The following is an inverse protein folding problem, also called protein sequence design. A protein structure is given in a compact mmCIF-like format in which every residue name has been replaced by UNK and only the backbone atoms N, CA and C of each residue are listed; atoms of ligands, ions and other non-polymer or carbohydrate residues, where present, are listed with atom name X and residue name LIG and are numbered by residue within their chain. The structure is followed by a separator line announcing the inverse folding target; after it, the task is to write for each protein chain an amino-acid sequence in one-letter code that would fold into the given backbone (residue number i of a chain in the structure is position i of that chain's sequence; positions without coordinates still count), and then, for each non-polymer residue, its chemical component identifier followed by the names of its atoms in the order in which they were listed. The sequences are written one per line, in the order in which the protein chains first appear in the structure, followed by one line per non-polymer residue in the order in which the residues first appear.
data_IF_140716757876
#
_entry.id   IF_140716757876
#
_cell.length_a   1.000
_cell.length_b   1.000
_cell.length_c   1.000
_cell.angle_alpha   90.00
_cell.angle_beta   90.00
_cell.angle_gamma   90.00
#
_symmetry.space_group_name_H-M   'P 1'
#
loop_
_entity.id
_entity.type
_entity.pdbx_description
1 polymer ?
#
# COMPACT_ATOMS: atom_id res chain seq x y z
N UNK A 1 -3.08 -46.19 6.69
CA UNK A 1 -4.61 -46.80 6.98
C UNK A 1 -4.16 -47.71 5.88
N UNK A 2 -3.72 -47.53 4.63
CA UNK A 2 -3.24 -48.69 3.51
C UNK A 2 -2.46 -50.06 4.20
N UNK A 3 -1.18 -49.82 4.30
CA UNK A 3 -0.83 -50.61 4.99
C UNK A 3 -0.76 -51.28 6.17
N UNK A 4 -1.82 -50.38 6.81
CA UNK A 4 -1.90 -51.36 8.19
C UNK A 4 -3.28 -51.94 7.83
N UNK A 5 -4.15 -51.90 6.87
CA UNK A 5 -4.79 -53.15 6.45
C UNK A 5 -4.46 -54.24 5.51
N UNK A 6 -3.27 -54.31 4.61
CA UNK A 6 -2.45 -55.09 4.67
C UNK A 6 -2.07 -56.32 5.18
N UNK A 7 -0.80 -55.04 6.83
CA UNK A 7 -0.32 -55.93 7.29
C UNK A 7 -1.25 -57.00 8.60
N UNK A 8 -2.47 -56.52 8.57
CA UNK A 8 -3.07 -57.07 10.11
C UNK A 8 -4.43 -57.74 9.30
N UNK A 9 -4.99 -57.39 7.83
CA UNK A 9 -6.24 -58.18 7.39
C UNK A 9 -6.05 -58.80 5.70
N UNK A 10 -4.92 -58.54 5.63
CA UNK A 10 -4.99 -59.26 4.12
C UNK A 10 -5.35 -58.53 2.85
N UNK A 11 -5.68 -57.14 3.44
CA UNK A 11 -7.07 -56.82 2.46
C UNK A 11 -6.07 -55.79 1.16
N UNK A 12 -5.93 -56.10 0.06
CA UNK A 12 -5.32 -55.16 -1.00
C UNK A 12 -5.89 -54.20 -1.55
N UNK A 13 -6.13 -53.17 -0.71
CA UNK A 13 -7.47 -52.11 -1.01
C UNK A 13 -7.00 -51.79 -2.07
N UNK A 14 -7.78 -51.03 -3.53
CA UNK A 14 -7.12 -50.67 -4.46
C UNK A 14 -6.43 -49.27 -4.66
N UNK A 15 -5.69 -48.59 -5.27
CA UNK A 15 -5.03 -47.09 -5.23
C UNK A 15 -6.05 -46.18 -5.07
N UNK A 16 -6.63 -46.11 -4.14
CA UNK A 16 -6.95 -44.50 -3.69
C UNK A 16 -6.25 -43.15 -3.61
N UNK A 17 -5.69 -43.16 -5.20
CA UNK A 17 -5.10 -41.76 -5.64
C UNK A 17 -6.34 -41.03 -5.69
N UNK A 18 -7.09 -40.58 -4.31
CA UNK A 18 -7.80 -39.49 -4.66
C UNK A 18 -6.36 -38.08 -4.58
N UNK A 19 -6.72 -37.23 -5.31
CA UNK A 19 -5.68 -36.42 -5.24
C UNK A 19 -5.85 -35.68 -4.07
N UNK A 20 -4.81 -35.55 -3.51
CA UNK A 20 -4.61 -35.21 -1.63
C UNK A 20 -4.99 -33.53 -1.78
N UNK A 21 -6.42 -33.19 -2.21
CA UNK A 21 -6.63 -32.04 -2.37
C UNK A 21 -8.47 -31.94 -1.96
N UNK A 22 -8.79 -31.22 -1.53
CA UNK A 22 -10.08 -30.39 -1.30
C UNK A 22 -10.73 -30.16 -2.55
N UNK A 23 -11.65 -30.37 -2.28
CA UNK A 23 -12.56 -29.60 -3.54
C UNK A 23 -12.26 -27.80 -3.60
N UNK A 24 -11.76 -27.26 -2.61
CA UNK A 24 -10.88 -26.32 -2.63
C UNK A 24 -9.69 -26.63 -2.46
N UNK A 25 -9.64 -26.51 -4.28
CA UNK A 25 -7.72 -26.63 -4.61
C UNK A 25 -7.51 -24.84 -4.65
N UNK A 26 -7.71 -24.59 -3.90
CA UNK A 26 -6.88 -22.98 -3.57
C UNK A 26 -5.25 -23.01 -4.12
N UNK A 27 -4.51 -22.26 -4.89
CA UNK A 27 -3.56 -22.18 -4.63
C UNK A 27 -2.42 -22.60 -3.63
N UNK A 28 -1.49 -23.50 -3.79
CA UNK A 28 -0.42 -23.92 -3.19
C UNK A 28 0.42 -23.30 -2.46
N UNK A 29 0.74 -22.51 -1.26
CA UNK A 29 1.52 -21.87 -0.56
C UNK A 29 3.23 -21.54 -1.01
N UNK A 30 3.37 -23.13 -1.08
CA UNK A 30 4.89 -23.30 -1.84
C UNK A 30 4.88 -22.92 -3.31
N UNK A 31 4.00 -23.10 -4.28
CA UNK A 31 3.69 -22.60 -5.36
C UNK A 31 3.52 -21.16 -5.74
N UNK A 32 2.87 -20.30 -4.63
CA UNK A 32 2.96 -18.48 -4.81
C UNK A 32 4.59 -18.49 -3.77
N UNK A 33 4.99 -19.15 -3.32
CA UNK A 33 6.59 -18.89 -3.15
C UNK A 33 7.08 -18.67 -3.36
N UNK A 34 7.57 -19.88 -4.65
CA UNK A 34 8.07 -20.35 -5.74
C UNK A 34 8.44 -18.57 -6.37
N UNK A 35 7.10 -18.20 -6.86
CA UNK A 35 6.52 -17.32 -8.16
C UNK A 35 6.11 -16.01 -7.09
N UNK A 36 6.90 -15.85 -5.93
CA UNK A 36 6.64 -14.72 -4.73
C UNK A 36 6.32 -13.23 -5.21
N UNK A 37 7.33 -13.16 -7.02
CA UNK A 37 7.61 -11.88 -7.40
C UNK A 37 6.10 -11.45 -8.86
N UNK A 38 5.35 -12.74 -9.20
CA UNK A 38 4.36 -12.43 -9.26
C UNK A 38 3.19 -12.56 -8.53
N UNK A 39 2.74 -13.01 -7.42
CA UNK A 39 1.88 -12.82 -6.39
C UNK A 39 1.54 -11.53 -5.79
N UNK A 40 3.00 -10.99 -5.58
CA UNK A 40 3.34 -9.16 -4.91
C UNK A 40 2.79 -8.64 -6.35
N UNK A 41 3.38 -8.49 -7.27
CA UNK A 41 2.58 -8.02 -8.40
C UNK A 41 0.90 -7.97 -8.81
N UNK A 42 0.58 -8.92 -8.19
CA UNK A 42 -0.91 -9.27 -8.90
C UNK A 42 -1.85 -9.29 -7.65
N UNK A 43 -1.63 -9.45 -6.69
CA UNK A 43 -2.57 -9.75 -5.45
C UNK A 43 -2.51 -8.45 -4.73
N UNK A 44 -3.59 -7.85 -4.19
CA UNK A 44 -4.16 -7.24 -2.78
C UNK A 44 -4.60 -7.63 -1.67
N UNK A 45 -3.93 -7.29 -0.72
CA UNK A 45 -4.36 -8.02 0.49
C UNK A 45 -5.59 -7.24 1.19
N UNK A 46 -6.42 -7.90 1.50
CA UNK A 46 -7.55 -7.43 2.32
C UNK A 46 -7.54 -7.85 3.84
N UNK A 47 -7.43 -6.55 4.54
CA UNK A 47 -6.97 -6.80 6.04
C UNK A 47 -7.89 -7.20 6.70
N UNK A 48 -9.40 -6.71 6.27
CA UNK A 48 -10.58 -6.61 6.84
C UNK A 48 -10.81 -8.22 7.01
N UNK A 49 -10.61 -8.73 5.79
CA UNK A 49 -11.64 -9.92 5.56
C UNK A 49 -10.64 -10.82 5.64
N UNK A 50 -9.09 -10.43 5.60
CA UNK A 50 -7.85 -11.21 5.95
C UNK A 50 -7.39 -12.35 5.13
N UNK A 51 -8.03 -11.79 3.48
CA UNK A 51 -7.80 -12.40 2.45
C UNK A 51 -7.25 -11.92 1.48
N UNK A 52 -6.07 -12.58 0.42
CA UNK A 52 -5.23 -12.03 -0.94
C UNK A 52 -6.01 -12.24 -1.96
N UNK A 53 -6.62 -10.76 -2.76
CA UNK A 53 -7.63 -11.23 -4.31
C UNK A 53 -6.67 -10.92 -5.03
N UNK A 54 -6.77 -11.37 -6.31
CA UNK A 54 -6.37 -11.17 -7.42
C UNK A 54 -6.55 -9.64 -8.44
N UNK A 55 -5.78 -9.15 -8.51
CA UNK A 55 -6.28 -7.68 -9.13
C UNK A 55 -6.86 -8.03 -10.60
N UNK A 56 -6.42 -8.89 -11.40
CA UNK A 56 -6.50 -9.21 -12.71
C UNK A 56 -7.39 -10.64 -13.15
N UNK A 57 -7.96 -11.02 -13.16
CA UNK A 57 -8.08 -12.64 -13.71
C UNK A 57 -7.25 -12.65 -15.02
N UNK A 58 -7.03 -13.94 -15.16
CA UNK A 58 -5.52 -14.39 -15.49
C UNK A 58 -6.96 -14.90 -17.46
N UNK A 59 -6.42 -14.59 -18.49
CA UNK A 59 -6.98 -14.67 -19.69
C UNK A 59 -7.76 -15.83 -19.95
N UNK A 60 -9.06 -15.56 -20.18
CA UNK A 60 -10.27 -16.85 -20.02
C UNK A 60 -10.88 -17.24 -18.96
N UNK A 61 -10.58 -16.92 -17.95
CA UNK A 61 -10.91 -16.98 -16.21
C UNK A 61 -12.04 -15.52 -16.08
N UNK A 62 -13.24 -16.29 -15.79
CA UNK A 62 -14.53 -15.23 -15.18
C UNK A 62 -14.18 -14.97 -13.68
N UNK A 63 -13.79 -15.76 -12.49
CA UNK A 63 -13.54 -15.17 -11.76
C UNK A 63 -12.06 -15.11 -11.62
N UNK A 64 -11.98 -14.22 -10.33
CA UNK A 64 -10.63 -13.55 -9.60
C UNK A 64 -9.84 -14.80 -8.92
N UNK A 65 -8.93 -15.23 -8.50
CA UNK A 65 -8.18 -15.92 -7.22
C UNK A 65 -8.45 -15.02 -6.00
N UNK A 66 -8.61 -16.20 -4.92
CA UNK A 66 -8.46 -15.42 -3.54
C UNK A 66 -7.72 -16.40 -2.66
N UNK A 67 -6.69 -15.86 -2.22
CA UNK A 67 -6.16 -16.91 -1.15
C UNK A 67 -6.39 -16.50 0.58
N UNK A 68 -7.31 -17.54 1.02
CA UNK A 68 -7.43 -16.99 2.29
C UNK A 68 -6.68 -18.10 3.41
N UNK A 69 -7.09 -17.77 4.65
CA UNK A 69 -6.10 -18.69 5.83
C UNK A 69 -6.52 -19.97 5.53
N UNK A 70 -7.82 -20.19 5.31
CA UNK A 70 -7.69 -21.70 4.95
C UNK A 70 -7.29 -22.20 3.73
N UNK A 71 -7.02 -21.52 3.06
CA UNK A 71 -6.11 -22.38 1.80
C UNK A 71 -4.51 -22.16 1.97
N UNK A 72 -3.98 -21.55 2.98
CA UNK A 72 -2.77 -21.28 3.89
C UNK A 72 -2.76 -22.50 5.08
N UNK A 73 -4.05 -22.81 5.67
CA UNK A 73 -4.45 -23.82 6.67
C UNK A 73 -3.93 -25.18 5.75
N UNK A 74 -4.94 -25.27 4.72
CA UNK A 74 -4.79 -26.73 3.83
C UNK A 74 -2.95 -27.05 3.56
N UNK A 75 -2.48 -26.03 3.05
CA UNK A 75 -0.88 -26.09 2.36
C UNK A 75 -0.19 -26.62 3.86
N UNK A 76 -0.39 -26.08 4.81
CA UNK A 76 0.22 -26.50 6.39
C UNK A 76 -0.10 -28.04 6.69
N UNK A 77 -1.41 -28.43 6.58
CA UNK A 77 -1.93 -29.72 6.96
C UNK A 77 -1.35 -30.71 5.89
N UNK A 78 -1.04 -30.28 4.39
CA UNK A 78 -0.32 -31.26 3.45
C UNK A 78 0.89 -31.37 3.55
N UNK A 79 1.72 -30.32 3.62
CA UNK A 79 2.93 -30.37 3.64
C UNK A 79 3.63 -30.42 5.14
N UNK A 80 3.15 -30.21 5.90
CA UNK A 80 3.81 -30.12 7.42
C UNK A 80 4.14 -28.49 7.53
N UNK A 81 4.73 -28.26 8.86
CA UNK A 81 5.46 -27.06 9.39
C UNK A 81 6.33 -26.82 8.50
N UNK A 82 7.40 -27.07 8.16
CA UNK A 82 9.06 -27.00 7.53
C UNK A 82 8.31 -25.75 6.23
N UNK A 83 7.39 -26.67 5.73
CA UNK A 83 7.45 -25.15 4.59
C UNK A 83 7.18 -23.89 5.45
N UNK A 84 7.01 -23.48 6.37
CA UNK A 84 7.04 -22.19 7.04
C UNK A 84 8.50 -21.85 6.89
N UNK A 85 9.29 -22.37 7.52
CA UNK A 85 10.41 -22.30 7.30
C UNK A 85 11.18 -21.57 5.67
N UNK A 86 10.63 -22.09 5.07
CA UNK A 86 10.80 -22.28 3.25
C UNK A 86 10.07 -20.80 2.71
N UNK A 87 9.06 -20.58 3.43
CA UNK A 87 8.26 -19.52 2.94
C UNK A 87 8.72 -18.19 3.63
N UNK A 88 9.10 -18.21 4.76
CA UNK A 88 10.15 -17.37 5.59
C UNK A 88 11.27 -16.73 5.23
N UNK A 89 12.14 -18.07 4.51
CA UNK A 89 13.42 -18.00 3.73
C UNK A 89 13.10 -16.91 2.02
N UNK A 90 12.05 -17.19 1.34
CA UNK A 90 11.76 -16.69 0.00
C UNK A 90 10.96 -15.35 0.33
N UNK A 91 10.32 -15.23 1.24
CA UNK A 91 9.75 -13.41 1.99
C UNK A 91 11.08 -12.61 2.45
N UNK A 92 11.81 -13.33 2.70
CA UNK A 92 13.01 -12.26 3.23
C UNK A 92 13.93 -11.80 1.93
N UNK A 93 14.38 -13.00 1.52
CA UNK A 93 14.90 -13.16 -0.14
C UNK A 93 14.33 -11.73 -0.69
N UNK A 94 13.05 -11.79 -1.15
CA UNK A 94 12.50 -11.28 -1.72
C UNK A 94 12.34 -9.49 -1.34
N UNK A 95 12.23 -9.20 0.15
CA UNK A 95 12.43 -8.10 1.06
C UNK A 95 13.37 -7.56 1.05
N UNK A 96 14.54 -8.32 0.94
CA UNK A 96 15.57 -7.89 0.95
C UNK A 96 16.15 -7.06 0.06
N UNK A 97 16.11 -7.83 -0.90
CA UNK A 97 16.27 -7.51 -2.71
C UNK A 97 14.92 -6.19 -3.10
N UNK A 98 13.98 -5.73 -2.35
CA UNK A 98 12.92 -4.86 -2.38
C UNK A 98 13.44 -3.30 -1.39
N UNK A 99 14.07 -4.03 -0.45
CA UNK A 99 14.64 -2.98 0.89
C UNK A 99 15.79 -2.57 -0.06
N UNK A 100 16.85 -3.03 -0.59
CA UNK A 100 18.00 -2.58 -1.51
C UNK A 100 17.52 -1.35 -2.53
N UNK A 101 16.28 -1.88 -3.53
CA UNK A 101 16.10 -0.89 -4.45
C UNK A 101 15.43 0.55 -3.54
N UNK A 102 14.99 0.85 -2.70
CA UNK A 102 14.45 1.57 -2.03
C UNK A 102 15.32 2.11 -1.14
N UNK A 103 16.25 1.73 -0.62
CA UNK A 103 17.56 2.58 0.63
C UNK A 103 18.18 3.11 -0.95
N UNK A 104 18.08 2.81 -2.21
CA UNK A 104 18.71 3.07 -3.31
C UNK A 104 18.12 4.96 -3.68
N UNK A 105 16.63 4.80 -3.94
CA UNK A 105 15.59 5.78 -3.98
C UNK A 105 16.08 6.61 -3.24
N UNK A 106 16.31 6.22 -1.92
CA UNK A 106 16.67 7.63 -0.77
C UNK A 106 17.67 7.65 -0.66
N UNK A 107 18.70 7.05 -0.97
CA UNK A 107 20.24 8.02 -1.11
C UNK A 107 19.94 8.76 -2.08
N UNK A 108 19.70 8.61 -3.14
CA UNK A 108 19.82 9.42 -4.70
C UNK A 108 19.43 10.75 -4.23
N UNK A 109 21.04 12.07 -4.53
CA UNK A 109 21.05 13.28 -4.44
C UNK A 109 20.36 13.84 -4.70
N UNK A 110 18.82 13.48 -5.32
CA UNK A 110 18.21 14.77 -5.55
C UNK A 110 16.81 14.50 -4.69
N UNK A 111 16.76 13.33 -4.27
CA UNK A 111 15.75 12.95 -3.21
C UNK A 111 16.16 13.01 -1.99
N UNK A 112 17.44 12.90 -1.57
CA UNK A 112 17.93 13.28 -0.06
C UNK A 112 18.07 14.47 0.01
N UNK A 113 18.36 15.54 -0.94
CA UNK A 113 18.48 16.80 -0.84
C UNK A 113 16.91 17.42 -0.59
N UNK A 114 16.27 16.95 -1.70
CA UNK A 114 14.92 17.82 -1.44
C UNK A 114 14.47 17.05 -0.21
N UNK A 115 14.25 16.16 0.19
CA UNK A 115 14.01 15.66 1.35
C UNK A 115 14.54 16.15 3.07
N UNK A 116 15.90 16.44 2.67
CA UNK A 116 16.30 17.11 4.15
C UNK A 116 15.69 18.96 3.84
N UNK A 117 15.65 19.86 2.34
CA UNK A 117 15.36 20.34 2.52
C UNK A 117 13.75 20.86 3.20
N UNK A 118 13.36 19.95 3.09
CA UNK A 118 11.83 19.31 3.69
C UNK A 118 11.92 19.83 5.33
N UNK A 119 12.72 18.67 5.75
CA UNK A 119 12.74 18.56 7.53
C UNK A 119 13.74 19.83 7.65
N UNK A 120 14.38 20.72 7.35
CA UNK A 120 14.70 22.10 7.32
C UNK A 120 13.58 23.08 7.67
N UNK A 121 12.78 22.88 6.78
CA UNK A 121 11.90 24.08 6.26
C UNK A 121 10.70 23.80 7.59
N UNK A 122 10.52 22.44 7.75
CA UNK A 122 9.51 21.81 8.81
C UNK A 122 10.26 21.91 10.30
N UNK A 123 11.10 21.83 10.45
CA UNK A 123 11.69 22.29 11.87
C UNK A 123 12.13 24.01 12.05
N UNK A 124 12.06 24.89 10.97
CA UNK A 124 12.33 26.22 11.10
C UNK A 124 10.78 26.81 11.23
N UNK A 125 9.57 26.25 10.80
CA UNK A 125 8.46 27.13 10.18
C UNK A 125 7.38 26.49 11.20
N UNK A 126 8.19 25.21 12.21
CA UNK A 126 7.52 24.53 13.23
C UNK A 126 7.02 25.25 14.44
N UNK A 127 7.63 26.48 14.78
CA UNK A 127 7.32 27.42 15.92
C UNK A 127 6.46 28.87 15.13
N UNK A 128 6.57 28.68 13.90
CA UNK A 128 5.88 30.03 13.51
C UNK A 128 4.13 29.75 13.23
N UNK A 129 4.42 28.47 12.73
CA UNK A 129 2.28 28.02 12.47
C UNK A 129 1.87 27.65 13.57
N UNK A 130 1.29 28.40 13.98
CA UNK A 130 0.23 28.04 15.67
C UNK A 130 -0.42 26.29 15.63
N UNK A 131 -0.56 25.54 14.22
CA UNK A 131 -1.04 24.88 13.79
C UNK A 131 0.28 23.55 13.66
N UNK A 132 0.86 23.72 14.48
CA UNK A 132 2.04 22.47 13.91
C UNK A 132 2.21 21.74 12.92
N UNK A 133 1.44 21.49 12.05
CA UNK A 133 1.11 20.67 10.88
C UNK A 133 2.02 20.79 9.74
N UNK A 134 2.01 19.60 8.99
CA UNK A 134 3.01 19.29 7.99
C UNK A 134 1.95 20.17 7.04
N UNK A 135 2.28 21.00 5.94
CA UNK A 135 1.55 21.66 4.74
C UNK A 135 0.93 20.81 3.53
N UNK A 136 -0.63 20.48 3.34
CA UNK A 136 -0.65 19.50 2.11
C UNK A 136 0.03 20.08 1.11
N UNK A 137 0.04 21.05 0.82
CA UNK A 137 0.62 21.57 -0.55
C UNK A 137 2.16 21.06 -0.93
N UNK A 138 2.59 21.37 0.02
CA UNK A 138 4.21 20.79 -0.37
C UNK A 138 4.34 19.44 -0.24
N UNK A 139 3.19 18.17 0.23
CA UNK A 139 2.95 17.34 0.43
C UNK A 139 3.00 17.00 -1.34
N UNK A 140 1.67 17.72 -1.81
CA UNK A 140 1.20 17.47 -3.38
C UNK A 140 2.64 17.69 -4.44
N UNK A 141 3.09 19.21 -4.04
CA UNK A 141 4.25 19.38 -5.04
C UNK A 141 5.22 18.38 -4.89
N UNK A 142 5.90 17.96 -4.10
CA UNK A 142 6.83 17.22 -3.42
C UNK A 142 6.10 15.74 -4.49
N UNK A 143 5.05 15.13 -4.44
CA UNK A 143 4.70 14.22 -5.63
C UNK A 143 4.58 14.07 -6.94
N UNK A 144 3.93 15.37 -7.36
CA UNK A 144 4.14 15.93 -8.76
C UNK A 144 5.78 15.94 -9.32
N UNK A 145 7.03 16.44 -8.40
CA UNK A 145 8.90 16.54 -8.35
C UNK A 145 9.33 14.97 -8.72
N UNK A 146 8.65 13.84 -7.94
CA UNK A 146 8.64 12.76 -8.00
C UNK A 146 8.76 11.50 -8.78
N UNK A 147 7.58 12.62 -10.40
CA UNK A 147 7.59 11.82 -11.05
C UNK A 147 9.05 11.56 -12.43
N UNK A 148 9.77 12.15 -12.27
CA UNK A 148 10.72 12.48 -13.20
C UNK A 148 12.32 12.05 -12.89
N UNK A 149 12.91 11.27 -11.77
CA UNK A 149 14.46 10.98 -11.49
C UNK A 149 14.87 9.76 -12.05
N UNK A 150 15.70 9.72 -13.26
CA UNK A 150 16.43 8.11 -13.51
C UNK A 150 17.55 8.17 -12.32
N UNK A 151 17.74 7.29 -11.58
CA UNK A 151 18.45 6.65 -10.68
C UNK A 151 20.33 6.81 -10.69
N UNK A 152 20.66 7.81 -9.74
CA UNK A 152 22.28 7.97 -10.00
C UNK A 152 22.97 6.50 -9.85
N UNK A 153 24.49 6.17 -10.01
CA UNK A 153 25.40 5.09 -10.14
C UNK A 153 26.16 4.98 -8.79
N UNK A 154 26.10 6.46 -7.93
CA UNK A 154 26.49 6.05 -6.79
C UNK A 154 25.18 5.54 -5.63
N UNK A 155 24.15 5.60 -5.83
CA UNK A 155 23.30 5.37 -5.56
C UNK A 155 23.13 3.40 -5.35
N UNK A 156 23.12 3.09 -6.33
CA UNK A 156 23.54 1.52 -6.99
C UNK A 156 24.84 1.17 -6.23
N UNK A 157 26.03 2.10 -5.59
CA UNK A 157 26.74 1.24 -4.48
C UNK A 157 26.67 1.30 -3.49
N UNK A 158 25.71 2.36 -2.70
CA UNK A 158 25.34 2.39 -1.71
C UNK A 158 24.56 0.99 -1.01
N UNK A 159 23.85 0.40 -2.42
CA UNK A 159 22.85 -0.61 -2.21
C UNK A 159 23.46 -1.93 -2.20
N UNK A 160 24.48 -2.10 -2.59
CA UNK A 160 25.53 -3.37 -2.98
C UNK A 160 26.07 -3.82 -1.57
N UNK A 161 26.37 -2.46 -0.59
CA UNK A 161 26.80 -2.67 0.86
C UNK A 161 25.45 -2.64 1.86
N UNK A 162 24.11 -2.50 1.28
CA UNK A 162 23.10 -3.02 2.24
C UNK A 162 22.88 -4.62 1.90
N UNK A 163 22.66 -4.86 0.95
CA UNK A 163 22.55 -6.04 -0.01
C UNK A 163 23.75 -7.54 0.41
N UNK A 164 24.92 -7.12 0.80
CA UNK A 164 25.92 -7.82 1.22
C UNK A 164 25.71 -7.89 2.96
N UNK A 165 25.11 -7.06 3.71
CA UNK A 165 24.60 -7.14 5.12
C UNK A 165 23.53 -8.03 5.46
N UNK A 166 22.70 -7.51 4.49
CA UNK A 166 20.67 -8.48 3.84
C UNK A 166 21.31 -10.23 3.77
N UNK A 167 22.49 -9.93 2.99
CA UNK A 167 22.51 -11.75 2.52
C UNK A 167 23.80 -12.29 4.06
N UNK A 168 24.20 -11.53 4.60
CA UNK A 168 25.15 -12.03 6.01
C UNK A 168 24.15 -12.52 6.64
N UNK A 169 23.28 -11.74 6.94
CA UNK A 169 21.93 -12.02 8.26
C UNK A 169 21.00 -13.31 7.37
N UNK A 170 20.95 -13.42 6.29
CA UNK A 170 19.74 -14.65 5.57
C UNK A 170 19.97 -15.81 6.03
N UNK A 171 21.57 -16.04 6.06
CA UNK A 171 22.53 -17.47 6.47
C UNK A 171 21.69 -17.65 7.48
N UNK A 172 21.71 -16.72 8.82
CA UNK A 172 21.88 -17.39 10.32
C UNK A 172 20.60 -17.06 10.51
N UNK A 173 19.31 -17.25 9.62
CA UNK A 173 17.72 -17.24 9.52
C UNK A 173 17.21 -18.24 10.39
N UNK A 174 18.03 -19.39 11.37
CA UNK A 174 17.54 -21.04 10.96
C UNK A 174 17.13 -21.32 12.30
N UNK A 175 16.81 -20.70 13.22
CA UNK A 175 16.52 -21.10 14.49
C UNK A 175 15.42 -21.32 15.80
N UNK A 176 14.66 -20.25 15.25
CA UNK A 176 13.56 -19.54 16.18
C UNK A 176 11.90 -19.92 14.84
N UNK A 177 11.02 -20.23 16.38
CA UNK A 177 9.86 -20.15 15.65
C UNK A 177 9.11 -18.44 15.56
N UNK A 178 9.89 -17.57 16.31
CA UNK A 178 9.42 -16.42 15.63
C UNK A 178 9.60 -15.51 14.96
N UNK A 179 8.80 -15.62 13.81
CA UNK A 179 9.14 -15.75 12.30
C UNK A 179 8.68 -14.25 11.83
N UNK A 180 7.83 -13.55 12.99
CA UNK A 180 7.54 -12.31 12.57
C UNK A 180 8.54 -10.98 13.33
N UNK A 181 8.88 -11.61 14.37
CA UNK A 181 9.73 -10.94 15.18
C UNK A 181 10.87 -10.55 14.91
N UNK A 182 11.72 -12.24 14.35
CA UNK A 182 12.85 -12.00 13.37
C UNK A 182 12.73 -11.42 12.32
N UNK A 183 11.90 -11.32 11.58
CA UNK A 183 12.19 -10.70 10.31
C UNK A 183 11.88 -9.03 10.87
N UNK A 184 11.20 -8.39 11.50
CA UNK A 184 11.47 -7.40 12.14
C UNK A 184 12.70 -6.61 12.59
N UNK A 185 13.51 -7.50 13.32
CA UNK A 185 14.87 -7.42 14.44
C UNK A 185 16.23 -7.37 13.41
N UNK A 186 16.00 -8.27 12.43
CA UNK A 186 17.34 -8.58 11.51
C UNK A 186 17.12 -7.23 10.31
N UNK A 187 15.45 -6.54 9.73
CA UNK A 187 16.18 -5.38 9.28
C UNK A 187 16.25 -4.34 10.15
N UNK A 188 15.87 -4.11 11.32
CA UNK A 188 16.47 -2.95 12.57
C UNK A 188 17.93 -2.94 12.01
N UNK A 189 18.70 -4.07 12.13
CA UNK A 189 19.89 -4.06 12.53
C UNK A 189 20.26 -3.64 11.42
N UNK A 190 20.51 -3.71 9.78
CA UNK A 190 20.55 -3.52 8.85
C UNK A 190 20.15 -1.68 8.55
N UNK A 191 19.45 -1.79 9.02
CA UNK A 191 18.38 -0.40 8.68
C UNK A 191 19.60 0.48 9.79
N UNK A 192 19.87 0.23 11.10
CA UNK A 192 20.46 1.05 11.61
C UNK A 192 21.60 2.16 11.70
N UNK A 193 22.24 0.73 10.57
CA UNK A 193 23.33 1.50 9.82
C UNK A 193 23.81 2.69 8.98
N UNK A 194 22.85 3.33 8.34
CA UNK A 194 22.18 4.60 7.23
C UNK A 194 21.41 5.25 7.90
N UNK A 195 22.36 6.10 7.92
CA UNK A 195 21.63 7.91 7.90
C UNK A 195 20.16 8.46 6.93
N UNK A 196 20.52 8.19 5.64
CA UNK A 196 19.93 8.52 4.85
C UNK A 196 18.36 7.93 4.93
N UNK A 197 18.26 6.93 5.32
CA UNK A 197 17.25 6.43 5.74
C UNK A 197 16.25 7.11 6.58
N UNK A 198 16.53 7.77 7.40
CA UNK A 198 16.38 8.52 8.61
C UNK A 198 15.20 10.06 8.07
N UNK A 199 14.73 9.86 6.65
CA UNK A 199 14.32 10.98 6.20
C UNK A 199 13.01 10.06 5.32
N UNK A 200 12.90 8.66 6.23
CA UNK A 200 11.50 8.00 5.05
C UNK A 200 10.34 8.67 5.64
N UNK A 201 10.14 8.79 6.82
CA UNK A 201 8.69 9.91 7.32
C UNK A 201 8.68 11.21 6.96
N UNK A 202 9.45 11.45 6.29
CA UNK A 202 9.61 12.69 5.16
C UNK A 202 8.13 12.53 3.78
N UNK A 203 9.21 11.23 3.53
CA UNK A 203 8.10 10.88 2.03
C UNK A 203 6.87 10.53 2.00
N UNK A 204 6.46 9.55 3.10
CA UNK A 204 5.15 9.21 3.54
C UNK A 204 3.97 9.99 3.10
N UNK A 205 3.97 11.49 3.51
CA UNK A 205 2.51 12.23 3.15
C UNK A 205 2.59 12.15 1.61
N UNK A 206 3.51 12.03 0.62
CA UNK A 206 3.67 12.37 -0.57
C UNK A 206 2.83 11.26 -1.16
N UNK A 207 3.60 9.75 -0.66
CA UNK A 207 2.98 8.42 -0.86
C UNK A 207 1.54 8.41 -0.87
N UNK A 208 1.33 8.89 -0.05
CA UNK A 208 -0.67 8.62 0.56
C UNK A 208 -0.80 9.28 -0.68
N UNK A 209 -0.56 10.23 -0.86
CA UNK A 209 -1.24 10.82 -2.27
C UNK A 209 -1.22 10.33 -3.19
N UNK A 210 -0.29 10.31 -3.32
CA UNK A 210 0.08 8.91 -5.14
C UNK A 210 -1.14 8.10 -4.76
N UNK A 211 -0.87 7.15 -3.84
CA UNK A 211 -2.19 5.92 -3.39
C UNK A 211 -2.99 6.30 -3.62
N UNK A 212 -3.89 7.13 -2.97
CA UNK A 212 -5.36 7.73 -3.14
C UNK A 212 -5.38 8.10 -4.48
N UNK A 213 -4.94 8.59 -5.10
CA UNK A 213 -4.89 9.06 -6.75
C UNK A 213 -4.98 7.97 -7.29
N UNK A 214 -4.22 6.66 -7.17
CA UNK A 214 -4.09 5.58 -8.01
C UNK A 214 -5.14 4.79 -7.34
N UNK A 215 -5.92 4.72 -6.06
CA UNK A 215 -6.65 4.23 -5.76
C UNK A 215 -8.17 4.30 -6.24
N UNK A 216 -8.87 5.47 -6.54
CA UNK A 216 -9.40 6.17 -6.52
C UNK A 216 -9.65 5.81 -8.39
N UNK A 217 -8.36 6.09 -8.93
CA UNK A 217 -8.45 5.43 -10.82
C UNK A 217 -8.47 4.13 -10.59
N UNK A 218 -8.19 3.41 -10.12
CA UNK A 218 -8.19 1.59 -9.97
C UNK A 218 -9.57 1.48 -9.95
N UNK A 219 -10.39 2.00 -8.64
CA UNK A 219 -11.87 1.77 -8.82
C UNK A 219 -12.39 2.78 -9.43
N UNK A 220 -12.18 3.71 -9.83
CA UNK A 220 -13.51 4.37 -11.34
C UNK A 220 -13.57 3.06 -12.56
N UNK A 221 -12.40 2.15 -12.65
CA UNK A 221 -11.61 1.44 -14.18
C UNK A 221 -12.61 0.32 -14.06
N UNK A 222 -12.49 0.06 -12.44
CA UNK A 222 -13.90 -1.13 -11.80
C UNK A 222 -15.28 -1.37 -13.06
N UNK A 223 -15.91 0.10 -13.13
CA UNK A 223 -16.67 0.42 -13.15
C UNK A 223 -16.95 0.68 -15.16
N UNK A 224 -15.76 0.71 -15.38
CA UNK A 224 -15.65 1.28 -16.95
C UNK A 224 -15.00 0.04 -17.85
N UNK A 225 -15.09 -1.11 -17.45
CA UNK A 225 -14.72 -2.26 -18.03
C UNK A 225 -14.10 -2.39 -19.02
N UNK A 226 -12.87 -1.40 -18.77
CA UNK A 226 -11.65 -1.69 -19.57
C UNK A 226 -10.21 -2.66 -19.32
N UNK A 227 -10.16 -3.53 -20.01
CA UNK A 227 -9.61 -4.21 -20.00
C UNK A 227 -7.96 -4.13 -19.92
N UNK A 228 -7.58 -3.13 -20.26
CA UNK A 228 -6.32 -2.72 -20.43
C UNK A 228 -5.41 -1.84 -18.97
N UNK A 229 -6.22 -1.51 -17.86
CA UNK A 229 -5.55 -1.23 -16.72
C UNK A 229 -6.24 -1.67 -15.69
N UNK A 230 -5.28 -2.14 -14.31
CA UNK A 230 -5.19 -3.04 -13.30
C UNK A 230 -6.35 -2.00 -12.70
N UNK A 231 -7.43 -2.76 -12.29
CA UNK A 231 -8.49 -2.79 -11.43
C UNK A 231 -8.91 -3.15 -9.96
N UNK A 232 -8.88 -2.59 -8.89
CA UNK A 232 -8.94 -3.91 -7.87
C UNK A 232 -9.51 -2.45 -6.80
N UNK A 233 -10.19 -3.10 -5.84
CA UNK A 233 -11.40 -2.53 -4.81
C UNK A 233 -10.69 -2.29 -3.46
N UNK A 234 -9.17 -3.00 -3.07
CA UNK A 234 -8.97 -2.92 -2.18
C UNK A 234 -7.21 -3.12 -2.00
N UNK A 235 -6.54 -2.47 -1.19
CA UNK A 235 -4.77 -2.66 -1.32
C UNK A 235 -4.29 -1.98 -0.01
N UNK A 236 -4.97 -2.68 1.18
CA UNK A 236 -4.10 -2.31 2.76
C UNK A 236 -3.00 -2.69 2.58
N UNK A 237 -2.08 -3.44 2.07
CA UNK A 237 -0.76 -4.21 2.11
C UNK A 237 0.04 -2.71 1.47
N UNK A 238 -0.04 -1.02 1.24
CA UNK A 238 0.46 -0.29 1.35
C UNK A 238 0.32 0.38 2.27
N UNK A 239 -0.65 0.42 2.98
CA UNK A 239 -0.60 0.28 4.52
C UNK A 239 0.10 -0.07 5.79
N UNK A 240 -0.18 -1.49 5.29
CA UNK A 240 0.83 -2.51 6.19
C UNK A 240 2.41 -2.09 5.89
N UNK A 241 2.83 -2.36 4.44
CA UNK A 241 3.80 -1.73 4.43
C UNK A 241 4.97 -0.43 4.83
N UNK A 242 3.90 0.89 4.54
CA UNK A 242 3.95 2.01 5.61
C UNK A 242 4.50 1.63 6.84
N UNK A 243 3.30 1.09 7.68
CA UNK A 243 3.59 1.04 9.32
C UNK A 243 4.74 0.18 9.38
N UNK A 244 5.33 -1.19 8.55
CA UNK A 244 6.14 -1.94 8.90
C UNK A 244 7.58 -1.04 8.46
N UNK A 245 7.62 -0.50 7.66
CA UNK A 245 8.78 0.39 7.26
C UNK A 245 9.23 1.64 8.46
N UNK A 246 8.02 2.36 8.68
CA UNK A 246 8.24 3.24 10.28
C UNK A 246 8.80 2.42 11.18
N UNK A 247 8.07 1.41 11.59
CA UNK A 247 9.04 0.59 12.41
C UNK A 247 10.08 0.06 12.67
N UNK A 248 10.55 -0.56 11.09
CA UNK A 248 12.19 -0.94 11.71
C UNK A 248 12.61 0.32 11.60
N UNK A 249 12.30 1.63 10.96
CA UNK A 249 13.55 2.80 10.84
C UNK A 249 12.85 3.57 12.31
N UNK A 250 12.33 3.42 12.77
CA UNK A 250 11.96 3.70 14.43
C UNK A 250 11.77 5.37 14.23
N UNK A 251 11.15 5.52 13.09
CA UNK A 251 10.23 6.87 12.43
C UNK A 251 8.71 7.27 13.27
N UNK A 252 8.54 6.44 13.88
CA UNK A 252 6.52 6.37 13.90
C UNK A 252 6.12 7.47 14.96
N UNK A 253 7.45 8.06 16.01
CA UNK A 253 7.21 9.51 16.49
C UNK A 253 7.70 10.40 15.51
N UNK A 254 7.92 10.86 14.71
CA UNK A 254 8.50 11.27 13.94
C UNK A 254 8.06 11.86 13.23
N UNK A 255 7.10 10.59 12.45
CA UNK A 255 5.47 10.91 11.54
C UNK A 255 4.40 11.51 12.15
N UNK A 256 4.02 11.27 13.52
CA UNK A 256 3.33 11.28 14.29
C UNK A 256 3.21 13.13 14.44
N UNK A 257 4.68 13.30 14.73
CA UNK A 257 4.86 15.13 14.62
C UNK A 257 4.72 15.60 13.36
N UNK A 258 4.30 15.34 12.24
CA UNK A 258 3.74 16.07 11.21
C UNK A 258 1.85 16.01 11.26
N UNK A 259 1.55 15.35 12.08
CA UNK A 259 -0.13 15.49 11.77
C UNK A 259 -0.58 15.34 10.73
N UNK A 260 -0.36 14.68 10.01
CA UNK A 260 -0.58 14.38 8.27
C UNK A 260 -2.04 14.39 7.96
N UNK A 261 -2.46 13.65 8.80
CA UNK A 261 -4.14 13.18 8.80
C UNK A 261 -5.06 13.99 8.95
N UNK A 262 -4.23 14.87 10.27
CA UNK A 262 -5.44 16.40 10.34
C UNK A 262 -5.00 17.55 9.67
N UNK A 263 -4.12 17.69 9.16
CA UNK A 263 -3.68 18.53 7.69
C UNK A 263 -4.60 17.60 6.63
N UNK A 264 -4.82 16.82 6.05
CA UNK A 264 -5.65 16.44 5.28
C UNK A 264 -6.89 16.27 5.54
N UNK A 265 -7.64 16.15 6.65
CA UNK A 265 -8.75 16.60 6.95
C UNK A 265 -9.58 18.48 6.71
N UNK A 266 -8.74 18.79 7.42
CA UNK A 266 -8.60 20.30 7.28
C UNK A 266 -8.48 20.96 5.81
N UNK A 267 -7.92 20.01 5.06
CA UNK A 267 -7.73 20.49 3.70
C UNK A 267 -9.13 20.32 2.88
N UNK A 268 -9.56 19.32 3.15
CA UNK A 268 -11.22 18.58 2.95
C UNK A 268 -12.30 19.45 2.93
N UNK A 269 -12.31 19.80 4.52
CA UNK A 269 -13.02 20.91 4.91
C UNK A 269 -12.77 22.25 4.40
N UNK A 270 -11.69 22.84 4.42
CA UNK A 270 -11.44 24.27 3.42
C UNK A 270 -12.56 23.84 2.22
N UNK A 271 -11.68 22.74 1.38
CA UNK A 271 -12.30 22.58 -0.17
C UNK A 271 -13.89 22.36 -0.15
N UNK A 272 -14.33 21.63 0.98
CA UNK A 272 -16.10 22.02 1.01
C UNK A 272 -16.73 23.06 1.38
N UNK A 273 -15.94 23.90 2.40
CA UNK A 273 -16.35 25.46 2.38
C UNK A 273 -16.50 25.73 1.21
N UNK A 274 -15.23 26.03 0.42
CA UNK A 274 -14.77 26.54 -0.78
C UNK A 274 -15.86 26.39 -1.63
N UNK A 275 -16.31 25.10 -1.66
CA UNK A 275 -17.61 24.51 -2.51
C UNK A 275 -18.66 25.39 -2.44
N UNK A 276 -19.08 25.17 -1.16
CA UNK A 276 -20.37 25.48 -0.33
C UNK A 276 -20.74 27.19 -1.00
N UNK A 277 -19.13 27.44 -0.77
CA UNK A 277 -19.32 29.13 -0.97
C UNK A 277 -19.78 29.49 -2.83
N UNK A 278 -19.76 28.52 -3.37
CA UNK A 278 -19.61 29.01 -4.93
C UNK A 278 -20.76 28.42 -5.28
N UNK A 279 -21.10 27.34 -4.57
CA UNK A 279 -22.72 27.16 -4.60
C UNK A 279 -23.73 27.91 -4.51
N UNK A 280 -23.25 28.25 -3.20
CA UNK A 280 -24.24 29.58 -2.86
C UNK A 280 -24.18 30.93 -3.85
N UNK A 281 -23.18 31.13 -4.34
CA UNK A 281 -23.21 31.82 -5.40
C UNK A 281 -23.97 31.75 -6.48
N UNK A 282 -23.49 31.11 -7.18
CA UNK A 282 -24.38 30.47 -8.26
C UNK A 282 -25.68 30.38 -7.77
N UNK A 283 -26.32 30.00 -6.90
CA UNK A 283 -27.69 30.00 -6.55
C UNK A 283 -28.36 31.66 -6.20
N UNK A 284 -27.60 32.68 -5.59
CA UNK A 284 -27.40 33.32 -5.25
C UNK A 284 -28.13 34.23 -6.94
N UNK A 285 -26.93 33.68 -7.87
CA UNK A 285 -27.09 34.65 -9.15
C UNK A 285 -28.66 33.81 -9.92
N UNK A 286 -29.03 32.78 -9.70
CA UNK A 286 -29.76 32.27 -10.15
C UNK A 286 -31.26 33.12 -10.01
N UNK A 287 -31.24 33.01 -8.36
CA UNK A 287 -32.06 34.22 -7.97
C UNK A 287 -32.49 35.36 -8.10
N UNK A 288 -31.19 36.01 -9.06
CA UNK A 288 -30.92 37.67 -9.07
C UNK A 288 -31.05 37.66 -10.31
N UNK A 289 -31.32 36.27 -10.98
CA UNK A 289 -31.80 36.48 -12.91
C UNK A 289 -33.28 36.20 -12.89
N UNK A 290 -34.23 35.58 -12.04
CA UNK A 290 -35.51 35.67 -12.15
C UNK A 290 -35.94 34.87 -13.73
N UNK A 291 -37.31 35.31 -13.79
CA UNK A 291 -37.88 35.06 -15.32
C UNK A 291 -37.33 35.57 -16.28
N UNK A 292 -35.94 35.96 -16.17
CA UNK A 292 -35.39 36.76 -17.38
C UNK A 292 -35.50 35.72 -18.69
N UNK A 293 -35.77 35.97 -19.96
CA UNK A 293 -35.48 34.66 -21.14
C UNK A 293 -33.94 34.63 -20.81
N UNK A 294 -33.35 33.50 -20.67
CA UNK A 294 -31.70 33.18 -20.81
C UNK A 294 -31.99 32.58 -22.35
N UNK A 295 -30.73 33.36 -22.23
CA UNK A 295 -30.66 32.56 -24.02
C UNK A 295 -29.66 31.01 -23.73
N UNK A 296 -30.21 30.56 -25.05
CA UNK A 296 -29.30 29.52 -24.90
C UNK A 296 -28.28 28.80 -24.38
N UNK A 297 -27.10 30.18 -24.94
CA UNK A 297 -25.65 30.03 -24.75
C UNK A 297 -25.87 30.07 -22.64
N UNK A 298 -26.90 31.02 -22.31
CA UNK A 298 -26.20 31.21 -20.82
C UNK A 298 -26.82 29.65 -20.43
N UNK A 299 -27.97 29.16 -20.87
CA UNK A 299 -28.24 27.41 -20.71
C UNK A 299 -27.13 26.89 -20.63
N UNK A 300 -26.55 26.60 -21.63
CA UNK A 300 -25.32 25.58 -21.65
C UNK A 300 -24.14 26.35 -21.11
N UNK A 301 -24.19 27.10 -20.22
CA UNK A 301 -22.45 27.37 -19.49
C UNK A 301 -22.78 27.20 -18.15
N UNK A 302 -24.61 27.44 -17.78
CA UNK A 302 -25.23 26.86 -16.24
C UNK A 302 -25.17 25.25 -16.24
N UNK A 303 -25.06 24.58 -17.63
CA UNK A 303 -25.81 23.20 -17.67
C UNK A 303 -23.59 22.74 -17.01
N UNK A 304 -22.76 23.25 -17.98
CA UNK A 304 -21.47 22.94 -18.26
C UNK A 304 -20.58 23.01 -16.48
N UNK A 305 -21.11 24.27 -15.47
CA UNK A 305 -20.94 25.10 -14.41
C UNK A 305 -22.00 23.88 -13.65
N UNK A 306 -22.96 23.59 -13.60
CA UNK A 306 -23.97 22.28 -12.03
C UNK A 306 -22.65 21.23 -12.33
N UNK A 307 -22.60 20.40 -13.64
CA UNK A 307 -21.73 20.18 -14.34
C UNK A 307 -20.51 19.56 -13.44
N UNK A 308 -19.51 20.80 -13.70
CA UNK A 308 -18.31 20.96 -13.43
C UNK A 308 -18.28 21.02 -11.53
N UNK A 309 -19.09 21.12 -10.96
CA UNK A 309 -19.58 21.57 -9.64
C UNK A 309 -20.30 20.28 -8.62
N UNK A 310 -20.89 19.69 -9.72
CA UNK A 310 -21.33 17.93 -9.17
C UNK A 310 -19.94 17.23 -9.39
N UNK A 311 -19.03 17.23 -10.30
CA UNK A 311 -17.85 16.16 -10.26
C UNK A 311 -16.90 16.73 -9.31
N UNK A 312 -17.18 17.88 -8.97
CA UNK A 312 -15.95 18.50 -7.70
C UNK A 312 -16.48 18.18 -6.34
N UNK A 313 -17.57 18.25 -6.18
CA UNK A 313 -18.40 17.42 -5.15
C UNK A 313 -18.18 16.07 -4.63
N UNK A 314 -17.99 15.36 -5.84
CA UNK A 314 -18.24 13.86 -6.11
C UNK A 314 -16.84 13.35 -5.83
N UNK A 315 -15.77 13.96 -6.40
CA UNK A 315 -14.56 14.58 -6.18
C UNK A 315 -13.92 14.77 -4.28
N UNK A 316 -14.19 15.68 -4.08
CA UNK A 316 -13.72 15.92 -2.36
C UNK A 316 -14.41 14.67 -1.80
N UNK A 317 -14.98 14.17 -1.87
CA UNK A 317 -16.26 13.42 -0.77
C UNK A 317 -15.25 11.40 -1.22
N UNK A 318 -15.35 11.19 -2.41
CA UNK A 318 -14.41 10.20 -2.44
C UNK A 318 -12.82 10.41 -2.09
N UNK A 319 -12.19 11.57 -2.30
CA UNK A 319 -10.68 11.41 -1.69
C UNK A 319 -10.89 11.48 -0.52
N UNK A 320 -11.60 12.35 0.14
CA UNK A 320 -11.60 12.31 1.97
C UNK A 320 -11.95 10.78 2.47
N UNK A 321 -13.03 9.91 1.72
CA UNK A 321 -12.99 8.46 2.29
C UNK A 321 -12.26 7.75 2.22
N UNK A 322 -11.60 8.03 0.87
CA UNK A 322 -10.28 6.76 0.82
C UNK A 322 -9.05 7.49 1.47
N UNK A 323 -9.00 8.56 2.00
CA UNK A 323 -7.89 8.50 3.02
C UNK A 323 -8.18 8.58 4.65
N UNK A 324 -9.62 8.47 4.78
CA UNK A 324 -10.01 8.00 5.87
C UNK A 324 -10.12 6.14 6.14
N UNK A 325 -10.30 6.12 5.30
CA UNK A 325 -9.53 4.25 4.69
C UNK A 325 -8.59 4.18 5.03
N UNK A 326 -7.68 4.69 4.59
CA UNK A 326 -6.16 4.82 4.88
C UNK A 326 -5.72 5.19 6.23
N UNK A 327 -6.14 6.01 6.87
CA UNK A 327 -5.98 6.33 8.08
C UNK A 327 -6.00 5.18 9.08
N UNK A 328 -7.13 4.63 8.65
CA UNK A 328 -7.75 3.85 9.99
C UNK A 328 -6.73 2.05 9.33
N UNK A 329 -6.47 2.00 8.04
CA UNK A 329 -5.60 0.72 7.79
C UNK A 329 -4.48 0.70 8.26
N UNK A 330 -3.78 2.20 8.36
CA UNK A 330 -2.07 2.59 8.84
C UNK A 330 -2.28 2.56 10.19
N UNK A 331 -3.56 2.74 11.24
CA UNK A 331 -3.33 2.89 12.50
C UNK A 331 -3.43 1.59 12.79
N UNK A 332 -4.67 0.58 12.41
CA UNK A 332 -4.53 -0.88 12.87
C UNK A 332 -3.10 -1.28 12.49
N UNK A 333 -2.63 -1.22 11.20
CA UNK A 333 -1.58 -1.94 10.58
C UNK A 333 -0.07 -1.67 12.62
N UNK A 334 0.31 -0.34 12.32
CA UNK A 334 0.83 0.33 13.14
C UNK A 334 0.60 -0.69 15.07
N UNK A 335 -0.37 -1.23 14.75
CA UNK A 335 -0.43 -1.95 16.21
C UNK A 335 0.13 -3.04 16.03
N UNK A 336 0.22 -3.68 15.02
CA UNK A 336 1.12 -5.13 14.57
C UNK A 336 2.18 -5.08 14.96
N UNK A 337 2.73 -3.91 14.91
CA UNK A 337 4.41 -3.48 15.01
C UNK A 337 5.13 -2.48 16.33
N UNK A 338 3.85 -2.37 17.53
CA UNK A 338 3.97 -1.63 18.59
C UNK A 338 4.57 -3.26 19.28
N UNK A 339 5.76 -3.40 19.84
CA UNK A 339 5.87 -4.00 21.05
C UNK A 339 6.57 -3.14 21.88
#
# INVERSE_FOLDING_TARGET
MRQLANDKYGLHLAENHLPMGSLDQGLDVLQIMRNIHIFVGRYNYNLNQQFFVERRSDKGSRHLNAISIHSIASSIRTHGMGILNTTVNFTYQFLSKKFDIFSQFLFDDYIKSFLKREVRWYKSHKTETQDHKYPFQRAFDFNKAMVSPELSNETAVAAKNVDAVVANLSRNFSENNDYFHVLVQVFQQVVASQKHLGLFYQIVPALTINFIETSVQAKDLMYKNTRRRESYFTDDGFAIGIAYLLAILNQGQAFDSLHWFEEVERKFDADEAAFIVKQGERDARKHAMGDKKETAADLIEDEEEVHTLQLTAKRIELHRHEFDLLNWSLNGARIFFKD
#
